data_IF_306363355208
#
_entry.id   IF_306363355208
#
_cell.length_a   1.000
_cell.length_b   1.000
_cell.length_c   1.000
_cell.angle_alpha   90.00
_cell.angle_beta   90.00
_cell.angle_gamma   90.00
#
_symmetry.space_group_name_H-M   'P 1'
#
loop_
_entity.id
_entity.type
_entity.pdbx_description
1 polymer ?
#
# COMPACT_ATOMS: atom_id res chain seq x y z
N UNK A 1 14.69 8.20 32.44
CA UNK A 1 14.95 8.15 31.33
C UNK A 1 13.81 8.76 30.12
N UNK A 2 14.44 9.88 29.83
CA UNK A 2 13.50 10.88 28.73
C UNK A 2 12.85 10.47 27.34
N UNK A 3 11.75 10.08 27.46
CA UNK A 3 10.73 10.05 26.21
C UNK A 3 11.07 11.29 26.07
N UNK A 4 11.99 11.26 24.98
CA UNK A 4 12.08 12.53 23.74
C UNK A 4 11.17 12.20 23.03
N UNK A 5 10.03 13.60 23.47
CA UNK A 5 8.60 13.54 22.50
C UNK A 5 8.76 13.21 21.13
N UNK A 6 9.05 12.04 20.12
CA UNK A 6 9.10 11.83 18.82
C UNK A 6 8.54 13.08 18.23
N UNK A 7 9.76 13.58 17.36
CA UNK A 7 9.19 14.92 16.28
C UNK A 7 7.92 13.95 15.16
N UNK A 8 6.82 14.83 14.97
CA UNK A 8 5.46 14.23 14.51
C UNK A 8 5.59 14.01 12.92
N UNK A 9 6.96 14.27 12.47
CA UNK A 9 7.90 14.04 11.31
C UNK A 9 8.66 12.59 11.18
N UNK A 10 9.09 12.09 12.41
CA UNK A 10 9.58 10.57 13.20
C UNK A 10 8.61 9.75 13.14
N UNK A 11 7.17 10.52 13.59
CA UNK A 11 6.07 9.37 14.03
C UNK A 11 5.62 8.82 12.45
N UNK A 12 5.50 9.83 11.98
CA UNK A 12 4.91 9.35 10.69
C UNK A 12 5.97 8.88 9.42
N UNK A 13 7.23 9.05 9.71
CA UNK A 13 7.75 8.40 8.44
C UNK A 13 7.94 6.97 9.09
N UNK A 14 7.83 6.76 10.69
CA UNK A 14 7.83 5.35 11.27
C UNK A 14 6.45 4.97 10.87
N UNK A 15 4.97 5.23 11.19
CA UNK A 15 3.82 4.88 10.32
C UNK A 15 4.23 3.98 9.10
N UNK A 16 4.52 5.10 8.31
CA UNK A 16 4.91 4.94 7.09
C UNK A 16 5.37 3.62 6.98
N UNK A 17 6.97 4.02 7.32
CA UNK A 17 7.68 2.36 6.89
C UNK A 17 7.37 1.43 7.82
N UNK A 18 6.39 1.29 9.18
CA UNK A 18 5.95 0.00 9.62
C UNK A 18 4.41 -0.59 8.26
N UNK A 19 3.61 0.58 7.72
CA UNK A 19 2.48 0.05 6.52
C UNK A 19 3.37 -0.68 5.37
N UNK A 20 4.73 -0.16 4.84
CA UNK A 20 5.02 -0.33 3.97
C UNK A 20 6.17 -1.76 4.00
N UNK A 21 6.58 -1.80 5.59
CA UNK A 21 6.67 -3.14 5.22
C UNK A 21 6.25 -4.42 5.71
N UNK A 22 5.10 -3.86 5.90
CA UNK A 22 3.70 -4.74 6.47
C UNK A 22 3.62 -5.44 4.73
N UNK A 23 3.29 -4.54 3.75
CA UNK A 23 2.79 -4.81 2.41
C UNK A 23 3.88 -5.63 1.77
N UNK A 24 5.33 -5.10 1.79
CA UNK A 24 6.49 -5.95 1.73
C UNK A 24 6.53 -7.64 1.79
N UNK A 25 6.52 -7.29 3.25
CA UNK A 25 6.03 -8.58 3.86
C UNK A 25 5.04 -9.81 3.18
N UNK A 26 4.30 -8.74 2.91
CA UNK A 26 2.92 -9.57 2.10
C UNK A 26 3.24 -10.26 0.64
N UNK A 27 3.97 -9.19 0.08
CA UNK A 27 4.05 -9.41 -1.29
C UNK A 27 5.24 -10.48 -1.48
N UNK A 28 6.00 -10.36 -0.11
CA UNK A 28 7.16 -11.07 -0.55
C UNK A 28 6.83 -12.83 -0.42
N UNK A 29 6.33 -13.02 0.71
CA UNK A 29 5.24 -13.76 1.32
C UNK A 29 4.78 -14.58 0.05
N UNK A 30 3.80 -14.01 -0.98
CA UNK A 30 2.78 -14.35 -2.04
C UNK A 30 3.70 -14.52 -3.07
N UNK A 31 5.24 -13.85 -3.33
CA UNK A 31 6.21 -14.00 -4.04
C UNK A 31 6.80 -15.55 -4.05
N UNK A 32 7.24 -15.70 -2.45
CA UNK A 32 8.31 -16.78 -2.67
C UNK A 32 7.68 -17.84 -1.93
N UNK A 33 6.79 -17.61 -1.22
CA UNK A 33 6.30 -18.92 -0.19
C UNK A 33 4.96 -19.48 -0.84
N UNK A 34 4.59 -18.44 -1.09
CA UNK A 34 3.06 -18.73 -1.98
C UNK A 34 2.73 -19.39 -3.07
N UNK A 35 4.08 -19.39 -4.40
CA UNK A 35 4.06 -19.84 -5.40
C UNK A 35 3.47 -18.99 -6.63
N UNK A 36 2.65 -17.71 -6.00
CA UNK A 36 1.89 -16.87 -7.07
C UNK A 36 2.05 -16.40 -8.16
N UNK A 37 3.31 -16.44 -9.12
CA UNK A 37 4.03 -16.24 -10.55
C UNK A 37 3.32 -17.44 -11.03
N UNK A 38 3.03 -18.76 -10.19
CA UNK A 38 2.46 -19.96 -11.08
C UNK A 38 0.94 -19.97 -10.99
N UNK A 39 0.32 -19.52 -9.66
CA UNK A 39 -0.86 -19.51 -9.92
C UNK A 39 -1.75 -18.02 -10.83
N UNK A 40 -0.95 -17.19 -10.56
CA UNK A 40 -1.48 -15.96 -11.29
C UNK A 40 -1.34 -15.83 -12.74
N UNK A 41 -2.15 -14.85 -13.35
CA UNK A 41 -1.93 -14.81 -14.43
C UNK A 41 -0.92 -13.61 -14.43
N UNK A 42 -0.64 -13.64 -15.76
CA UNK A 42 0.80 -12.72 -16.31
C UNK A 42 0.83 -11.17 -15.61
N UNK A 43 -0.78 -10.52 -15.83
CA UNK A 43 -0.91 -9.34 -16.35
C UNK A 43 -1.32 -9.21 -14.27
N UNK A 44 -1.38 -9.78 -13.54
CA UNK A 44 -1.46 -10.11 -12.19
C UNK A 44 -0.27 -10.36 -11.47
N UNK A 45 0.76 -11.13 -12.35
CA UNK A 45 1.85 -11.53 -11.27
C UNK A 45 2.74 -10.17 -11.81
N UNK A 46 2.33 -9.29 -13.09
CA UNK A 46 3.51 -7.92 -13.53
C UNK A 46 3.39 -6.96 -12.35
N UNK A 47 1.61 -6.73 -12.25
CA UNK A 47 0.91 -6.05 -10.81
C UNK A 47 1.78 -5.96 -9.67
N UNK A 48 1.72 -7.85 -9.14
CA UNK A 48 2.27 -8.02 -8.09
C UNK A 48 3.58 -7.75 -8.21
N UNK A 49 4.72 -7.93 -8.97
CA UNK A 49 6.07 -7.64 -9.05
C UNK A 49 6.16 -5.98 -8.39
N UNK A 50 5.53 -4.96 -9.55
CA UNK A 50 5.17 -3.96 -9.26
C UNK A 50 5.27 -3.22 -7.70
N UNK A 51 3.83 -4.07 -6.72
CA UNK A 51 4.14 -3.23 -5.85
C UNK A 51 5.00 -3.68 -4.87
N UNK A 52 5.86 -4.49 -5.14
CA UNK A 52 6.77 -5.11 -4.31
C UNK A 52 8.12 -4.16 -4.41
N UNK A 53 8.09 -3.58 -5.68
CA UNK A 53 9.50 -2.66 -6.40
C UNK A 53 8.65 -1.26 -5.46
N UNK A 54 7.97 -0.99 -5.44
CA UNK A 54 6.97 0.24 -5.10
C UNK A 54 7.40 0.28 -3.59
N UNK A 55 6.93 -1.13 -2.85
CA UNK A 55 6.48 -1.50 -1.33
C UNK A 55 8.51 -0.65 -0.92
N UNK A 56 8.99 -1.64 -1.58
CA UNK A 56 10.69 -1.74 -0.69
C UNK A 56 11.29 -0.03 -1.29
N UNK A 57 10.93 0.83 -2.48
CA UNK A 57 11.02 1.69 -2.57
C UNK A 57 10.78 2.73 -1.61
N UNK A 58 9.50 2.79 -1.43
CA UNK A 58 8.70 3.47 -0.24
C UNK A 58 9.34 2.84 1.03
N UNK A 59 9.95 2.07 1.30
CA UNK A 59 9.97 1.75 2.88
C UNK A 59 11.71 2.05 2.93
N UNK A 60 12.39 2.17 1.68
CA UNK A 60 14.25 3.00 1.76
C UNK A 60 13.57 3.97 2.11
N UNK A 61 13.02 4.64 1.24
CA UNK A 61 12.81 6.27 1.38
C UNK A 61 11.96 6.60 2.47
N UNK A 62 11.22 5.63 3.23
CA UNK A 62 10.36 6.18 4.60
C UNK A 62 11.64 6.10 5.36
N UNK A 63 12.30 5.51 6.05
CA UNK A 63 13.72 5.00 6.89
C UNK A 63 14.71 6.31 6.11
N UNK A 64 14.64 6.67 5.43
CA UNK A 64 15.65 7.74 5.16
C UNK A 64 15.35 9.32 5.41
N UNK A 65 13.74 9.33 5.49
CA UNK A 65 13.01 10.29 6.27
C UNK A 65 13.10 10.54 7.86
N UNK A 66 12.92 8.82 8.40
CA UNK A 66 12.88 8.74 9.42
C UNK A 66 14.57 9.23 10.17
N UNK A 67 15.31 8.81 9.93
CA UNK A 67 16.20 9.10 10.23
C UNK A 67 17.17 10.28 10.09
N UNK A 68 16.50 11.13 8.55
CA UNK A 68 16.81 12.46 8.72
C UNK A 68 16.04 13.65 9.60
N UNK A 69 14.68 13.14 9.89
CA UNK A 69 13.77 13.73 10.28
C UNK A 69 13.61 15.41 9.73
N UNK A 70 13.82 15.93 8.10
CA UNK A 70 13.63 16.17 7.26
C UNK A 70 12.59 16.25 6.27
N UNK A 71 11.47 17.39 6.66
CA UNK A 71 10.49 17.57 6.27
C UNK A 71 10.59 17.82 4.63
N UNK A 72 11.30 17.96 4.22
CA UNK A 72 11.89 18.38 2.70
C UNK A 72 11.91 16.83 2.28
N UNK A 73 12.62 15.72 2.73
CA UNK A 73 12.38 14.54 2.44
C UNK A 73 11.00 13.84 2.42
N UNK A 74 9.93 14.52 3.17
CA UNK A 74 8.79 13.53 3.22
C UNK A 74 7.96 13.60 2.13
N UNK A 75 7.87 14.29 1.01
CA UNK A 75 6.99 14.39 -0.07
C UNK A 75 7.51 12.89 -1.07
N UNK A 76 8.92 12.62 -0.97
CA UNK A 76 9.01 11.12 -2.07
C UNK A 76 8.24 10.17 -1.20
N UNK A 77 8.71 9.63 -0.08
CA UNK A 77 7.75 8.62 0.85
C UNK A 77 6.30 8.40 1.29
N UNK A 78 5.64 9.53 0.86
CA UNK A 78 4.44 10.39 1.02
C UNK A 78 3.74 9.49 -0.80
N UNK A 79 4.33 10.25 -1.73
CA UNK A 79 4.51 10.01 -2.69
C UNK A 79 3.99 8.55 -3.09
N UNK A 80 5.17 7.95 -2.85
CA UNK A 80 5.58 6.60 -3.55
C UNK A 80 4.34 6.00 -1.84
N UNK A 81 4.22 5.83 -1.19
CA UNK A 81 2.83 5.17 -0.08
C UNK A 81 1.75 5.56 -0.22
N UNK A 82 1.53 6.48 -1.17
CA UNK A 82 0.00 6.61 -1.89
C UNK A 82 -0.28 5.30 -3.07
N UNK A 83 0.89 5.74 -3.85
CA UNK A 83 0.97 4.76 -4.91
C UNK A 83 0.73 3.24 -4.52
N UNK A 84 1.54 2.84 -3.76
CA UNK A 84 1.58 1.28 -3.37
C UNK A 84 -0.09 1.17 -2.88
N UNK A 85 -0.37 2.18 -2.07
CA UNK A 85 -1.70 1.97 -1.30
C UNK A 85 -2.77 1.61 -2.25
N UNK A 86 -2.86 2.66 -3.28
CA UNK A 86 -3.52 2.57 -4.77
C UNK A 86 -3.34 1.56 -5.41
N UNK A 87 -2.25 0.84 -5.90
CA UNK A 87 -1.81 -0.78 -6.19
C UNK A 87 -2.40 -1.70 -5.71
N UNK A 88 -2.02 -1.31 -4.05
CA UNK A 88 -2.33 -2.97 -3.33
C UNK A 88 -4.02 -2.72 -3.67
N UNK A 89 -4.76 -1.47 -3.78
CA UNK A 89 -6.17 -1.91 -3.60
C UNK A 89 -6.67 -2.10 -4.62
N UNK A 90 -5.78 -2.20 -5.59
CA UNK A 90 -6.60 -2.73 -7.52
C UNK A 90 -5.91 -4.25 -7.16
N UNK A 91 -4.79 -4.53 -6.75
CA UNK A 91 -4.80 -5.83 -6.76
C UNK A 91 -5.94 -6.68 -5.78
N UNK A 92 -6.24 -6.11 -4.54
CA UNK A 92 -7.27 -6.23 -3.37
C UNK A 92 -8.77 -6.57 -4.64
N UNK A 93 -8.73 -5.60 -5.24
CA UNK A 93 -10.24 -5.56 -5.97
C UNK A 93 -9.85 -6.36 -7.24
N UNK A 94 -8.79 -6.79 -7.90
CA UNK A 94 -8.78 -7.85 -8.36
C UNK A 94 -8.97 -9.62 -7.82
N UNK A 95 -8.22 -9.43 -7.08
CA UNK A 95 -8.86 -10.58 -5.84
C UNK A 95 -9.88 -10.95 -5.85
N UNK A 96 -10.92 -9.60 -5.34
CA UNK A 96 -11.96 -9.63 -4.80
C UNK A 96 -12.89 -10.23 -5.83
N UNK A 97 -12.81 -9.64 -7.11
CA UNK A 97 -13.78 -9.92 -7.96
C UNK A 97 -13.23 -11.09 -9.27
N UNK A 98 -11.89 -11.53 -8.84
CA UNK A 98 -11.99 -13.29 -8.86
C UNK A 98 -12.56 -14.02 -8.45
N UNK A 99 -13.00 -13.85 -7.15
CA UNK A 99 -13.77 -14.85 -6.43
C UNK A 99 -15.48 -14.33 -6.36
N UNK A 100 -15.69 -13.48 -6.84
CA UNK A 100 -16.89 -13.54 -7.38
C UNK A 100 -17.74 -13.86 -8.46
N UNK A 101 -18.35 -14.26 -8.85
CA UNK A 101 -19.34 -14.03 -10.02
C UNK A 101 -20.17 -13.03 -10.47
N UNK A 102 -19.59 -12.62 -12.54
CA UNK A 102 -19.35 -13.59 -13.20
C UNK A 102 -18.02 -13.60 -13.28
N UNK A 103 -16.66 -13.75 -12.58
CA UNK A 103 -15.78 -13.74 -13.33
C UNK A 103 -14.52 -14.63 -12.32
N UNK A 104 -15.20 -15.25 -11.74
CA UNK A 104 -14.38 -16.40 -10.53
C UNK A 104 -13.20 -17.05 -11.72
N UNK A 105 -11.97 -16.96 -10.77
CA UNK A 105 -10.67 -17.31 -11.00
C UNK A 105 -10.73 -16.77 -11.99
N UNK A 106 -10.70 -15.52 -12.74
CA UNK A 106 -10.01 -14.58 -13.69
C UNK A 106 -8.62 -14.27 -13.68
N UNK A 107 -7.98 -13.90 -12.45
CA UNK A 107 -7.37 -13.65 -11.89
C UNK A 107 -6.05 -14.66 -11.97
N UNK A 108 -6.33 -15.78 -11.69
CA UNK A 108 -5.56 -17.41 -11.51
C UNK A 108 -5.44 -17.51 -13.31
N UNK A 109 -4.57 -18.77 -13.45
CA UNK A 109 -4.20 -19.15 -15.04
C UNK A 109 -5.11 -20.51 -14.89
N UNK A 110 -5.67 -20.85 -15.92
CA UNK A 110 -7.11 -21.76 -16.03
C UNK A 110 -6.32 -23.01 -15.40
N UNK A 111 -5.16 -23.93 -15.69
CA UNK A 111 -4.67 -24.65 -14.61
C UNK A 111 -4.95 -24.44 -13.27
N UNK A 112 -5.46 -23.93 -12.87
CA UNK A 112 -4.93 -24.00 -11.53
C UNK A 112 -6.48 -23.32 -10.94
N UNK A 113 -7.10 -23.31 -11.47
CA UNK A 113 -8.75 -22.79 -10.98
C UNK A 113 -9.45 -23.60 -10.16
N UNK A 114 -9.70 -25.27 -10.68
CA UNK A 114 -9.92 -25.92 -10.00
C UNK A 114 -9.39 -26.40 -8.66
N UNK A 115 -7.94 -25.85 -8.31
CA UNK A 115 -7.79 -26.33 -7.02
C UNK A 115 -7.52 -25.55 -5.85
N UNK A 116 -8.21 -23.54 -6.50
CA UNK A 116 -8.41 -22.50 -6.17
C UNK A 116 -9.62 -22.60 -5.01
N UNK A 117 -9.50 -23.00 -3.50
CA UNK A 117 -10.55 -23.29 -2.76
C UNK A 117 -10.27 -21.58 -2.17
N UNK A 118 -11.30 -20.97 -1.87
CA UNK A 118 -11.25 -19.22 -0.99
C UNK A 118 -11.95 -19.71 -0.14
N UNK A 119 -11.08 -19.31 0.72
CA UNK A 119 -12.03 -18.69 2.12
C UNK A 119 -12.54 -17.10 2.40
N UNK A 120 -13.91 -17.16 2.11
CA UNK A 120 -14.41 -16.17 2.52
C UNK A 120 -14.08 -15.06 3.48
N UNK A 121 -14.17 -15.04 4.65
CA UNK A 121 -13.19 -14.62 5.69
C UNK A 121 -12.30 -13.29 5.31
N UNK A 122 -11.10 -14.15 4.49
CA UNK A 122 -9.88 -13.60 4.07
C UNK A 122 -10.06 -12.33 2.63
N UNK A 123 -11.29 -12.56 2.00
CA UNK A 123 -11.91 -11.68 0.80
C UNK A 123 -12.70 -10.66 1.67
N UNK A 124 -13.17 -10.57 2.68
CA UNK A 124 -14.49 -10.03 3.21
C UNK A 124 -13.07 -8.72 3.56
N UNK A 125 -12.08 -8.94 4.61
CA UNK A 125 -11.26 -8.84 5.75
C UNK A 125 -10.01 -8.01 4.94
N UNK A 126 -9.39 -8.71 3.48
CA UNK A 126 -8.87 -7.70 2.80
C UNK A 126 -9.94 -6.87 1.95
N UNK A 127 -10.72 -6.77 1.56
CA UNK A 127 -11.41 -5.73 1.13
C UNK A 127 -11.95 -4.66 2.08
N UNK A 128 -12.18 -4.97 3.54
CA UNK A 128 -12.22 -3.73 3.83
C UNK A 128 -11.18 -2.83 4.65
N UNK A 129 -9.94 -3.59 4.89
CA UNK A 129 -8.95 -3.51 5.07
C UNK A 129 -8.35 -2.47 3.76
N UNK A 130 -8.38 -2.80 2.86
CA UNK A 130 -8.20 -2.01 1.30
C UNK A 130 -8.99 -0.64 1.27
N UNK A 131 -10.19 -0.89 1.49
CA UNK A 131 -11.08 0.39 1.42
C UNK A 131 -10.45 1.57 2.38
N UNK A 132 -10.02 1.38 3.90
CA UNK A 132 -9.92 1.42 4.91
C UNK A 132 -8.27 2.91 4.43
N UNK A 133 -7.63 1.80 3.90
CA UNK A 133 -6.23 2.37 3.04
C UNK A 133 -6.68 3.52 2.22
N UNK A 134 -7.43 3.67 1.01
CA UNK A 134 -7.78 4.33 0.01
C UNK A 134 -8.30 5.36 1.04
N UNK A 135 -9.53 5.53 1.29
CA UNK A 135 -10.25 6.61 2.74
C UNK A 135 -8.68 7.00 3.49
N UNK A 136 -8.17 6.67 3.93
CA UNK A 136 -6.55 7.24 4.45
C UNK A 136 -6.23 7.95 3.69
N UNK A 137 -5.76 7.82 2.48
CA UNK A 137 -4.87 8.31 1.32
C UNK A 137 -5.88 9.84 0.74
N UNK A 138 -7.25 9.65 0.71
CA UNK A 138 -8.23 10.54 0.48
C UNK A 138 -7.84 11.76 1.52
N UNK A 139 -7.90 11.32 3.17
CA UNK A 139 -8.04 12.14 4.17
C UNK A 139 -6.78 12.77 4.03
N UNK A 140 -5.80 12.42 4.22
CA UNK A 140 -4.29 13.29 3.94
C UNK A 140 -4.54 13.96 3.05
N UNK A 141 -4.88 13.62 1.52
CA UNK A 141 -4.66 14.37 0.28
C UNK A 141 -5.35 15.66 1.03
N UNK A 142 -6.57 15.66 0.86
CA UNK A 142 -7.73 16.90 1.61
C UNK A 142 -6.96 17.65 2.43
N UNK A 143 -6.27 17.01 3.43
CA UNK A 143 -5.78 17.91 5.21
C UNK A 143 -4.31 18.56 4.22
N UNK A 144 -3.53 17.82 3.29
CA UNK A 144 -2.53 18.49 2.94
C UNK A 144 -3.17 20.15 1.96
N UNK A 145 -4.21 19.58 0.96
CA UNK A 145 -4.43 20.51 0.19
C UNK A 145 -4.49 21.86 1.34
N UNK A 146 -5.81 22.04 2.40
CA UNK A 146 -6.50 22.58 3.24
C UNK A 146 -4.83 23.39 4.09
N UNK A 147 -4.06 22.85 4.07
CA UNK A 147 -2.97 23.25 4.60
C UNK A 147 -2.03 24.11 3.57
N UNK A 148 -1.97 23.49 2.21
CA UNK A 148 -0.86 24.27 1.16
C UNK A 148 -1.88 25.68 0.82
N UNK A 149 -3.43 25.65 1.37
CA UNK A 149 -4.59 26.95 1.15
C UNK A 149 -3.81 27.77 1.86
N UNK A 150 -3.91 27.29 3.31
CA UNK A 150 -4.22 28.44 4.04
C UNK A 150 -2.92 28.87 4.16
N UNK A 151 -0.97 28.58 4.32
CA UNK A 151 -0.28 28.84 4.07
C UNK A 151 -0.07 29.73 2.67
N UNK A 152 -0.93 29.85 1.49
CA UNK A 152 -0.50 30.90 0.28
C UNK A 152 -1.52 31.79 1.18
N UNK A 153 -2.58 31.91 2.04
CA UNK A 153 -3.19 33.11 2.24
C UNK A 153 -3.12 33.91 3.30
N UNK A 154 -1.97 33.19 3.79
CA UNK A 154 -0.90 33.85 4.92
C UNK A 154 -0.26 34.37 4.88
N UNK A 155 0.41 34.25 3.09
CA UNK A 155 1.68 34.94 2.92
C UNK A 155 1.47 36.27 2.03
N UNK A 156 0.13 36.24 1.31
CA UNK A 156 -0.60 37.31 1.12
C UNK A 156 -1.36 38.44 1.70
N UNK A 157 -1.32 38.44 3.13
CA UNK A 157 -0.85 39.35 4.35
C UNK A 157 -0.04 39.77 4.74
#
# INVERSE_FOLDING_TARGET
MIIKILSKQRIYAFLLSLGASILLFRTVQMLFFENALNILVLWVSVLLIAECLIDFACLVSSIRWLISNDELKASIPLRLGATTTILHAIRVLIYVLGRTVPWINFDVKPEQRALYITNWFWVYFAAILSILGVVGVIVIWKLRQRAKKQNILSKNV
#
